data_IF_377514934673
#
_entry.id   IF_377514934673
#
_cell.length_a   1.000
_cell.length_b   1.000
_cell.length_c   1.000
_cell.angle_alpha   90.00
_cell.angle_beta   90.00
_cell.angle_gamma   90.00
#
_symmetry.space_group_name_H-M   'P 1'
#
loop_
_entity.id
_entity.type
_entity.pdbx_description
1 polymer ?
#
# COMPACT_ATOMS: atom_id res chain seq x y z
N UNK A 1 -0.03 -5.25 -16.77
CA UNK A 1 -0.86 -4.74 -15.58
C UNK A 1 -1.51 -6.15 -15.33
N UNK A 2 -0.98 -6.40 -13.65
CA UNK A 2 -1.82 -7.51 -13.55
C UNK A 2 -3.88 -7.43 -13.00
N UNK A 3 -4.45 -8.71 -13.20
CA UNK A 3 -5.67 -8.53 -12.74
C UNK A 3 -6.32 -8.47 -11.81
N UNK A 4 -5.38 -7.63 -11.19
CA UNK A 4 -5.82 -7.19 -9.10
C UNK A 4 -4.71 -7.52 -8.09
N UNK A 5 -4.95 -7.10 -6.89
CA UNK A 5 -3.96 -7.21 -5.75
C UNK A 5 -3.23 -8.60 -5.80
N UNK A 6 -2.02 -8.76 -5.97
CA UNK A 6 -1.29 -9.73 -5.57
C UNK A 6 -1.04 -10.22 -4.03
N UNK A 7 -1.48 -11.15 -3.44
CA UNK A 7 -0.56 -11.35 -1.54
C UNK A 7 0.66 -12.13 -2.30
N UNK A 8 1.39 -11.41 -1.37
CA UNK A 8 3.12 -11.73 -0.96
C UNK A 8 3.09 -12.20 -0.15
N UNK A 9 2.83 -12.25 0.89
CA UNK A 9 2.73 -12.45 2.56
C UNK A 9 1.16 -12.87 3.17
N UNK A 10 0.90 -13.55 3.82
CA UNK A 10 -0.09 -13.30 4.75
C UNK A 10 -0.10 -11.94 5.67
N UNK A 11 -1.46 -11.64 5.49
CA UNK A 11 -1.22 -9.49 5.89
C UNK A 11 -0.68 -9.11 4.92
N UNK A 12 0.17 -9.15 3.48
CA UNK A 12 0.74 -7.99 2.70
C UNK A 12 0.32 -8.28 1.29
N UNK A 13 0.01 -7.39 0.41
CA UNK A 13 -0.44 -7.26 -0.97
C UNK A 13 0.34 -6.35 -1.70
N UNK A 14 0.25 -6.17 -2.64
CA UNK A 14 0.86 -5.57 -3.79
C UNK A 14 0.07 -5.17 -5.06
N UNK A 15 -0.64 -4.03 -5.27
CA UNK A 15 -1.32 -3.55 -6.04
C UNK A 15 -0.98 -2.53 -7.09
N UNK A 16 -1.49 -2.28 -8.33
CA UNK A 16 -1.99 -0.62 -8.74
C UNK A 16 -2.66 0.14 -8.06
N UNK A 17 -2.89 1.24 -8.47
CA UNK A 17 -3.54 2.30 -8.37
C UNK A 17 -5.14 1.73 -8.32
N UNK A 18 -6.11 1.20 -9.25
CA UNK A 18 -6.66 0.67 -9.94
C UNK A 18 -7.39 -0.36 -8.15
N UNK A 19 -6.71 -1.19 -7.79
CA UNK A 19 -6.92 -2.26 -7.02
C UNK A 19 -6.49 -1.38 -5.82
N UNK A 20 -6.13 -0.45 -4.89
CA UNK A 20 -6.00 0.78 -3.89
C UNK A 20 -7.44 1.72 -3.75
N UNK A 21 -8.27 1.52 -4.92
CA UNK A 21 -9.57 1.83 -4.69
C UNK A 21 -10.49 0.80 -5.09
N UNK A 22 -10.63 -0.10 -5.20
CA UNK A 22 -11.22 -1.46 -5.72
C UNK A 22 -11.74 -2.22 -4.49
N UNK A 23 -13.12 -1.15 -3.43
CA UNK A 23 -13.69 -1.77 -2.23
C UNK A 23 -13.82 -3.19 -2.20
N UNK A 24 -14.02 -3.63 -3.41
CA UNK A 24 -14.45 -4.93 -3.15
C UNK A 24 -13.07 -6.05 -2.71
N UNK A 25 -12.36 -5.36 -3.84
CA UNK A 25 -10.80 -6.13 -3.15
C UNK A 25 -10.47 -6.21 -1.85
N UNK A 26 -10.06 -4.81 -1.56
CA UNK A 26 -10.16 -4.11 -0.23
C UNK A 26 -10.99 -4.87 0.77
N UNK A 27 -12.11 -5.05 0.56
CA UNK A 27 -13.17 -5.82 1.61
C UNK A 27 -12.73 -7.20 1.64
N UNK A 28 -12.28 -7.98 -0.09
CA UNK A 28 -12.28 -9.60 0.65
C UNK A 28 -10.72 -9.71 1.04
N UNK A 29 -10.37 -8.70 0.80
CA UNK A 29 -8.43 -9.29 1.41
C UNK A 29 -8.08 -7.89 2.52
N UNK A 30 -9.34 -8.21 3.60
CA UNK A 30 -9.53 -7.12 4.67
C UNK A 30 -8.34 -6.82 4.95
N UNK A 31 -8.00 -5.50 3.49
CA UNK A 31 -7.38 -4.69 3.69
C UNK A 31 -7.57 -3.09 4.60
N UNK A 32 -6.70 -2.78 5.60
CA UNK A 32 -6.77 -1.86 6.90
C UNK A 32 -6.07 -0.98 6.43
N UNK A 33 -4.80 -1.11 5.87
CA UNK A 33 -4.08 -0.15 5.73
C UNK A 33 -3.17 -0.43 4.46
N UNK A 34 -3.17 1.19 3.78
CA UNK A 34 -2.34 1.27 2.26
C UNK A 34 -1.02 1.74 2.78
N UNK A 35 -0.28 1.21 2.12
CA UNK A 35 1.12 2.15 1.84
C UNK A 35 1.21 2.71 0.30
N UNK A 36 0.77 4.00 0.29
CA UNK A 36 0.78 4.51 -1.38
C UNK A 36 1.67 5.02 -1.31
N UNK A 37 2.88 4.96 -2.84
CA UNK A 37 3.88 5.25 -3.28
C UNK A 37 4.04 6.08 -4.15
N UNK A 38 3.33 6.91 -4.46
CA UNK A 38 3.86 8.13 -5.57
C UNK A 38 3.21 9.32 -5.41
N UNK A 39 3.78 10.60 -6.51
CA UNK A 39 3.92 11.94 -6.70
C UNK A 39 2.32 12.82 -5.69
N UNK A 40 1.43 12.37 -6.03
CA UNK A 40 0.02 12.37 -5.59
C UNK A 40 -0.80 11.51 -4.66
N UNK A 41 0.10 10.89 -3.66
CA UNK A 41 -0.19 9.94 -2.39
C UNK A 41 -0.62 10.58 -1.64
N UNK A 42 -2.20 10.30 -1.36
CA UNK A 42 -3.24 10.68 -0.53
C UNK A 42 -4.24 9.76 0.49
N UNK A 43 -4.60 9.74 1.34
CA UNK A 43 -5.93 9.04 2.00
C UNK A 43 -7.18 9.93 1.13
N UNK A 44 -7.32 8.52 0.80
CA UNK A 44 -8.71 8.53 -0.56
C UNK A 44 -10.40 7.74 0.16
N UNK A 45 -10.01 6.79 1.09
CA UNK A 45 -10.85 5.97 1.42
C UNK A 45 -11.28 5.85 3.54
N UNK A 46 -12.26 5.85 3.69
CA UNK A 46 -12.78 6.11 5.43
C UNK A 46 -12.12 4.86 5.69
N UNK A 47 -11.91 4.43 7.19
CA UNK A 47 -11.93 3.18 7.64
C UNK A 47 -10.71 2.77 7.21
N UNK A 48 -9.93 3.64 6.20
CA UNK A 48 -8.27 3.03 5.79
C UNK A 48 -7.23 3.50 6.62
N UNK A 49 -6.39 3.37 7.35
CA UNK A 49 -5.40 3.47 7.32
C UNK A 49 -4.08 4.26 6.74
N UNK A 50 -3.39 5.22 6.55
CA UNK A 50 -2.80 5.48 5.05
C UNK A 50 -1.50 5.79 5.34
N UNK A 51 -0.21 5.37 5.05
CA UNK A 51 1.08 5.61 5.18
C UNK A 51 1.05 6.57 3.42
N UNK A 52 1.34 7.66 3.15
CA UNK A 52 1.68 8.41 1.92
C UNK A 52 3.04 8.54 1.42
N UNK A 53 3.72 7.90 0.58
CA UNK A 53 4.87 8.54 0.49
C UNK A 53 5.41 9.33 -0.93
N UNK A 54 5.23 10.51 -1.23
CA UNK A 54 5.83 11.04 -2.13
C UNK A 54 6.99 11.04 -2.77
N UNK A 55 6.87 9.87 -4.20
CA UNK A 55 8.03 9.60 -4.99
C UNK A 55 7.72 9.29 -5.92
N UNK A 56 8.29 9.93 -6.83
CA UNK A 56 8.61 9.59 -8.48
C UNK A 56 9.42 8.25 -8.75
N UNK A 57 8.90 7.67 -9.97
CA UNK A 57 8.96 6.39 -10.62
C UNK A 57 10.30 7.32 -11.55
N UNK A 58 11.82 7.47 -10.79
CA UNK A 58 12.73 7.69 -11.06
C UNK A 58 14.10 7.14 -10.26
N UNK A 59 15.17 6.73 -11.19
CA UNK A 59 16.05 6.56 -10.62
C UNK A 59 17.25 7.10 -9.09
N UNK A 60 16.95 8.35 -9.54
CA UNK A 60 17.20 9.29 -8.85
C UNK A 60 16.06 9.38 -7.55
N UNK A 61 15.07 8.80 -7.28
CA UNK A 61 14.15 8.57 -6.12
C UNK A 61 15.02 7.89 -4.96
N UNK A 62 15.18 8.71 -4.07
CA UNK A 62 15.89 8.02 -2.76
C UNK A 62 14.41 7.19 -2.04
N UNK A 63 14.02 6.21 -2.33
CA UNK A 63 13.22 5.12 -1.65
C UNK A 63 14.09 4.44 -0.10
N UNK A 64 15.22 4.88 0.05
CA UNK A 64 16.12 4.22 1.12
C UNK A 64 15.57 4.59 2.40
N UNK A 65 15.33 5.95 2.78
CA UNK A 65 15.07 6.69 3.14
C UNK A 65 13.59 6.48 4.16
N UNK A 66 12.99 6.56 3.07
CA UNK A 66 11.61 5.47 3.49
C UNK A 66 11.10 3.79 4.03
N UNK A 67 12.48 3.35 3.74
CA UNK A 67 12.08 2.22 4.58
C UNK A 67 11.91 1.48 5.69
N UNK A 68 12.62 2.23 6.96
CA UNK A 68 12.06 2.68 8.13
C UNK A 68 10.94 3.00 8.77
N UNK A 69 10.27 3.71 8.18
CA UNK A 69 8.65 3.75 8.01
C UNK A 69 7.80 3.49 7.71
N UNK A 70 8.35 2.50 6.55
CA UNK A 70 7.27 1.56 5.48
C UNK A 70 7.29 0.00 5.84
N UNK A 71 8.50 -0.10 6.68
CA UNK A 71 8.55 -1.64 7.23
C UNK A 71 8.03 -1.35 8.58
N UNK A 72 8.15 -0.65 9.37
CA UNK A 72 7.20 -0.30 10.20
C UNK A 72 5.78 -0.32 10.33
N UNK A 73 5.34 0.57 9.69
CA UNK A 73 3.79 0.41 9.09
C UNK A 73 3.17 -0.79 8.64
N UNK A 74 3.82 -1.45 8.04
CA UNK A 74 3.46 -2.97 7.32
C UNK A 74 3.22 -3.46 8.69
N UNK A 75 4.51 -3.94 9.45
CA UNK A 75 4.79 -4.92 10.40
C UNK A 75 4.03 -4.46 11.77
N UNK A 76 3.33 -3.52 11.93
CA UNK A 76 2.46 -2.78 12.71
C UNK A 76 1.11 -3.53 12.27
N UNK A 77 0.59 -3.72 11.24
CA UNK A 77 -0.37 -3.77 10.46
C UNK A 77 -0.67 -5.37 10.50
N UNK A 78 0.76 -6.25 10.38
CA UNK A 78 0.88 -7.86 10.43
C UNK A 78 0.83 -8.13 11.75
N UNK A 79 1.28 -7.74 12.73
CA UNK A 79 1.11 -7.85 14.13
C UNK A 79 -0.79 -7.75 14.93
N UNK A 80 -1.03 -7.00 14.39
CA UNK A 80 -2.71 -7.09 14.76
C UNK A 80 -3.40 -7.87 13.92
N UNK A 81 -3.17 -8.76 13.46
CA UNK A 81 -3.63 -9.99 12.24
C UNK A 81 -4.07 -9.02 10.95
N UNK A 82 -4.04 -7.88 10.86
CA UNK A 82 -4.76 -7.11 9.58
C UNK A 82 -3.89 -6.98 8.32
N UNK A 83 -4.52 -6.78 7.35
CA UNK A 83 -3.55 -6.96 6.07
C UNK A 83 -3.21 -5.43 5.30
N UNK A 84 -2.21 -5.45 5.18
CA UNK A 84 -1.52 -4.01 4.56
C UNK A 84 -1.61 -4.23 2.73
N UNK A 85 -1.98 -3.17 1.80
CA UNK A 85 -1.79 -3.36 0.59
C UNK A 85 -0.58 -1.78 0.00
N UNK A 86 0.29 -2.21 -0.39
CA UNK A 86 0.89 -1.83 -1.24
C UNK A 86 1.02 -1.39 -2.58
N UNK A 87 1.08 0.13 -2.81
CA UNK A 87 0.79 0.45 -4.05
C UNK A 87 1.79 1.42 -4.93
N UNK A 88 1.61 2.10 -6.33
CA UNK A 88 2.49 2.74 -6.91
C UNK A 88 1.49 2.87 -7.72
N UNK A 89 1.60 4.16 -9.06
CA UNK A 89 1.14 4.40 -10.03
C UNK A 89 2.19 3.28 -10.85
N UNK A 90 1.05 2.68 -12.22
CA UNK A 90 1.94 2.07 -13.27
C UNK A 90 1.50 2.66 -14.22
#
# INVERSE_FOLDING_TARGET
>A
MGSGMSQILPGLYIGNFKDARDAEQLSRNKVTHILSVHDTARPMLEGVKYLCIPAADTPSQNLTRHFKESIKFIHECRLQGESCLVHWYV
#
